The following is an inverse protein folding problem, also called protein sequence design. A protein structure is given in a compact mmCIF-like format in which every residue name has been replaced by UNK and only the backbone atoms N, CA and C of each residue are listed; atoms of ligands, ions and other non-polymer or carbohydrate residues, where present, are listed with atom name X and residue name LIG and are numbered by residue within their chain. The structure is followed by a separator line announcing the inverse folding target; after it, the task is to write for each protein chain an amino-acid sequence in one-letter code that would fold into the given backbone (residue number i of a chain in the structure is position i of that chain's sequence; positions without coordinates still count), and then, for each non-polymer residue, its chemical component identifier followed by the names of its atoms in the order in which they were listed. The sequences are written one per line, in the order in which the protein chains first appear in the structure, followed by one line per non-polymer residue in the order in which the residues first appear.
data_IF_942454135191
#
_entry.id   IF_942454135191
#
_cell.length_a   1.000
_cell.length_b   1.000
_cell.length_c   1.000
_cell.angle_alpha   90.00
_cell.angle_beta   90.00
_cell.angle_gamma   90.00
#
_symmetry.space_group_name_H-M   'P 1'
#
loop_
_entity.id
_entity.type
_entity.pdbx_description
1 polymer ?
#
# COMPACT_ATOMS: atom_id res chain seq x y z
N UNK A 1 14.92 4.53 -3.91
CA UNK A 1 13.68 5.19 -2.66
C UNK A 1 13.09 4.30 -1.97
N UNK A 2 12.82 5.01 -0.64
CA UNK A 2 11.94 4.14 0.34
C UNK A 2 10.31 4.35 0.03
N UNK A 3 10.06 2.79 -0.69
CA UNK A 3 8.79 2.88 -0.36
C UNK A 3 7.94 2.04 0.91
N UNK A 4 8.96 1.71 1.70
CA UNK A 4 8.34 1.00 2.87
C UNK A 4 7.16 1.63 3.95
N UNK A 5 5.97 0.82 3.95
CA UNK A 5 5.28 1.67 5.29
C UNK A 5 5.78 1.26 6.35
N UNK A 6 5.91 2.84 7.31
CA UNK A 6 6.86 3.16 8.33
C UNK A 6 5.95 2.00 9.42
N UNK A 7 5.17 1.72 9.38
CA UNK A 7 4.15 1.23 10.74
C UNK A 7 4.37 0.03 10.65
N UNK A 8 5.30 -0.81 9.22
CA UNK A 8 5.29 -2.07 9.57
C UNK A 8 6.83 -2.49 9.46
N UNK A 9 7.97 -1.70 9.77
CA UNK A 9 9.01 -1.67 9.88
C UNK A 9 9.21 -1.91 11.51
N UNK A 10 8.10 -1.58 12.12
CA UNK A 10 8.37 -1.68 14.04
C UNK A 10 8.11 -2.80 14.85
N UNK A 11 9.37 -3.58 15.25
CA UNK A 11 9.48 -5.08 15.66
C UNK A 11 7.81 -4.96 16.54
N UNK A 12 7.37 -3.92 17.26
CA UNK A 12 6.04 -4.23 17.55
C UNK A 12 4.95 -4.99 16.86
N UNK A 13 4.78 -4.67 15.61
CA UNK A 13 3.68 -4.93 14.76
C UNK A 13 4.48 -6.44 14.02
N UNK A 14 4.91 -7.17 14.33
CA UNK A 14 5.75 -8.19 14.17
C UNK A 14 5.62 -8.32 12.91
N UNK A 15 6.02 -9.72 12.07
CA UNK A 15 5.89 -9.96 10.62
C UNK A 15 5.06 -10.03 10.06
N UNK A 16 4.96 -9.44 8.95
CA UNK A 16 3.11 -9.43 7.86
C UNK A 16 3.64 -10.62 6.87
N UNK A 17 3.59 -11.62 6.03
CA UNK A 17 3.97 -12.35 5.23
C UNK A 17 3.43 -11.70 4.03
N UNK A 18 4.05 -11.69 3.02
CA UNK A 18 3.75 -10.76 1.61
C UNK A 18 3.79 -12.34 0.71
N UNK A 19 3.71 -12.13 -0.59
CA UNK A 19 3.82 -12.68 -1.95
C UNK A 19 4.26 -11.44 -2.64
N UNK A 20 5.02 -12.14 -3.60
CA UNK A 20 4.84 -11.48 -4.87
C UNK A 20 3.79 -12.12 -6.43
N UNK A 21 3.47 -11.53 -7.56
CA UNK A 21 2.50 -11.82 -7.90
C UNK A 21 3.21 -11.12 -9.24
N UNK A 22 3.85 -11.23 -10.15
CA UNK A 22 4.30 -10.38 -10.99
C UNK A 22 4.97 -8.95 -10.27
N UNK A 23 4.56 -7.92 -10.70
CA UNK A 23 4.82 -6.58 -10.13
C UNK A 23 4.39 -6.38 -8.87
N UNK A 24 2.95 -7.06 -8.45
CA UNK A 24 2.09 -6.88 -7.49
C UNK A 24 2.36 -7.66 -6.07
N UNK A 25 2.54 -6.44 -4.71
CA UNK A 25 2.64 -7.37 -3.97
C UNK A 25 1.94 -7.83 -3.19
N UNK A 26 1.59 -9.07 -2.53
CA UNK A 26 0.22 -8.72 -1.93
C UNK A 26 0.49 -9.52 -0.28
N UNK A 27 -0.42 -8.86 0.16
CA UNK A 27 0.02 -8.86 2.36
C UNK A 27 -0.74 -9.88 2.83
N UNK A 28 -0.39 -10.76 3.33
CA UNK A 28 -1.30 -11.50 4.51
C UNK A 28 -2.53 -10.57 4.67
N UNK A 29 -3.24 -10.71 4.85
CA UNK A 29 -4.27 -10.07 5.64
C UNK A 29 -4.47 -10.18 6.64
N UNK A 30 -4.72 -11.38 7.30
CA UNK A 30 -4.65 -11.57 9.06
C UNK A 30 -2.92 -10.94 9.77
N UNK A 31 -2.24 -11.42 9.00
CA UNK A 31 -0.91 -10.55 9.73
C UNK A 31 -1.25 -9.15 9.65
N UNK A 32 -1.59 -8.61 8.31
CA UNK A 32 -1.89 -6.79 8.80
C UNK A 32 -2.70 -6.22 9.65
N UNK A 33 -4.40 -7.08 9.53
CA UNK A 33 -4.73 -6.81 10.42
C UNK A 33 -4.26 -7.39 11.98
N UNK A 34 -3.75 -7.99 12.71
CA UNK A 34 -3.28 -8.60 13.68
C UNK A 34 -2.50 -7.35 14.28
N UNK A 35 -1.24 -7.00 13.53
CA UNK A 35 -0.18 -5.98 13.20
C UNK A 35 -0.82 -4.98 13.71
N UNK A 36 -1.82 -4.65 13.05
CA UNK A 36 -2.97 -3.43 13.10
C UNK A 36 -3.91 -3.30 14.84
N UNK A 37 -3.49 -3.92 15.67
CA UNK A 37 -4.24 -4.10 16.52
C UNK A 37 -5.84 -4.55 16.72
N UNK A 38 -6.12 -5.11 15.68
CA UNK A 38 -7.49 -5.33 15.33
C UNK A 38 -7.94 -6.86 16.50
N UNK A 39 -8.76 -6.47 17.01
CA UNK A 39 -9.75 -7.61 18.30
C UNK A 39 -9.32 -8.93 17.44
N UNK A 40 -10.50 -8.70 16.16
CA UNK A 40 -10.88 -9.54 15.36
C UNK A 40 -10.89 -9.51 13.88
N UNK A 41 -9.36 -10.11 13.72
CA UNK A 41 -8.46 -9.41 12.29
C UNK A 41 -9.61 -10.02 11.40
N UNK A 42 -10.24 -11.50 11.28
CA UNK A 42 -10.70 -11.43 10.32
C UNK A 42 -12.37 -10.91 9.71
N UNK A 43 -12.83 -10.08 10.74
CA UNK A 43 -14.03 -8.88 10.55
C UNK A 43 -13.32 -8.28 10.28
N UNK A 44 -11.95 -7.71 10.42
CA UNK A 44 -11.30 -6.29 10.24
C UNK A 44 -11.29 -6.36 8.57
N UNK A 45 -10.67 -7.58 8.39
CA UNK A 45 -10.32 -8.11 6.82
C UNK A 45 -11.92 -8.00 6.14
N UNK A 46 -13.07 -8.22 6.19
CA UNK A 46 -14.24 -8.35 5.78
C UNK A 46 -14.80 -7.56 5.31
N UNK A 47 -14.56 -6.62 6.65
CA UNK A 47 -15.19 -5.60 6.53
C UNK A 47 -14.89 -3.81 5.89
N UNK A 48 -13.52 -4.42 6.29
CA UNK A 48 -12.55 -2.76 4.98
C UNK A 48 -12.14 -3.07 3.82
N UNK A 49 -11.59 -4.47 3.32
CA UNK A 49 -10.91 -4.86 2.52
C UNK A 49 -12.00 -5.46 1.46
N UNK A 50 -11.82 -4.73 -0.27
CA UNK A 50 -12.17 -4.75 -1.48
C UNK A 50 -11.77 -5.95 -2.14
N UNK A 51 -10.57 -6.64 -2.41
CA UNK A 51 -9.68 -7.22 -2.92
C UNK A 51 -8.93 -8.29 -2.31
N UNK A 52 -10.18 -9.14 -1.27
CA UNK A 52 -9.12 -10.63 -0.66
C UNK A 52 -9.29 -11.13 -1.69
N UNK A 53 -8.27 -11.76 -1.61
CA UNK A 53 -7.68 -12.83 -2.82
C UNK A 53 -6.78 -13.94 -1.92
N UNK A 54 -7.67 -15.14 -2.32
CA UNK A 54 -6.97 -16.92 -1.97
C UNK A 54 -6.10 -17.55 -2.19
N UNK A 55 -5.14 -17.95 -1.99
CA UNK A 55 -3.62 -18.35 -2.11
C UNK A 55 -3.62 -19.49 -1.43
N UNK A 56 -3.09 -20.77 -1.89
CA UNK A 56 -2.72 -21.85 -0.98
C UNK A 56 -1.18 -21.57 -0.81
N UNK A 57 -0.92 -21.62 0.20
CA UNK A 57 1.00 -21.83 0.69
C UNK A 57 1.47 -23.39 1.54
N UNK A 58 2.41 -23.50 1.54
CA UNK A 58 2.25 -24.80 2.03
C UNK A 58 2.93 -24.03 3.30
N UNK A 59 2.68 -24.57 4.49
CA UNK A 59 3.00 -24.34 6.39
C UNK A 59 2.81 -25.51 6.85
N UNK A 60 4.45 -25.62 7.36
CA UNK A 60 4.43 -26.99 7.86
C UNK A 60 4.52 -28.09 7.45
N UNK A 61 4.26 -28.09 6.48
CA UNK A 61 4.00 -29.37 5.37
C UNK A 61 2.68 -29.43 5.12
N UNK A 62 1.83 -28.57 5.52
CA UNK A 62 0.53 -28.36 5.40
C UNK A 62 0.02 -27.50 4.19
N UNK A 63 -0.58 -27.85 3.14
CA UNK A 63 -1.15 -26.82 2.14
C UNK A 63 -2.29 -26.05 2.58
N UNK A 64 -2.67 -24.35 2.94
CA UNK A 64 -3.37 -23.92 3.93
C UNK A 64 -3.81 -23.26 2.87
N UNK A 65 -4.91 -22.41 3.04
CA UNK A 65 -5.50 -21.78 2.20
C UNK A 65 -5.43 -20.05 2.89
N UNK A 66 -4.71 -19.09 2.59
CA UNK A 66 -4.45 -18.22 3.18
C UNK A 66 -5.08 -16.77 2.56
N UNK A 67 -5.93 -15.96 3.09
CA UNK A 67 -6.44 -14.22 2.68
C UNK A 67 -4.86 -13.52 2.29
N UNK A 68 -5.30 -13.13 1.04
CA UNK A 68 -3.91 -11.88 0.87
C UNK A 68 -4.48 -11.10 0.47
N UNK A 69 -4.49 -9.36 0.88
CA UNK A 69 -4.57 -8.31 0.40
C UNK A 69 -3.89 -7.42 -0.56
N UNK A 70 -4.29 -6.35 -1.79
CA UNK A 70 -3.00 -5.76 -2.39
C UNK A 70 -3.17 -4.11 -1.30
N UNK A 71 -1.89 -3.33 -1.65
CA UNK A 71 -1.62 -2.22 -1.02
C UNK A 71 -3.00 -1.41 -0.61
N UNK A 72 -3.55 -1.62 -1.63
CA UNK A 72 -4.54 -0.35 -0.78
C UNK A 72 -5.69 -0.84 0.08
N UNK A 73 -5.73 -2.24 0.22
CA UNK A 73 -6.59 -2.40 1.14
C UNK A 73 -5.80 -2.70 2.62
N UNK A 74 -4.72 -2.61 2.52
CA UNK A 74 -3.31 -2.47 3.96
C UNK A 74 -3.80 -1.09 4.19
N UNK A 75 -3.86 0.00 3.26
CA UNK A 75 -3.93 1.14 3.60
C UNK A 75 -5.67 1.47 4.43
N UNK A 76 -6.75 0.99 3.85
CA UNK A 76 -8.02 1.02 4.54
C UNK A 76 -7.55 -0.20 5.69
N UNK A 77 -7.37 -0.75 5.95
CA UNK A 77 -7.16 -1.47 7.55
C UNK A 77 -6.27 -0.05 8.32
N UNK A 78 -5.25 -0.16 7.54
CA UNK A 78 -4.73 1.68 8.68
C UNK A 78 -5.43 2.53 8.93
N UNK A 79 -6.10 3.16 7.91
CA UNK A 79 -7.06 4.07 8.49
C UNK A 79 -8.31 4.02 9.57
N UNK A 80 -8.93 2.60 9.50
CA UNK A 80 -9.37 2.47 10.83
C UNK A 80 -9.03 1.53 11.68
N UNK A 81 -7.62 1.87 12.04
CA UNK A 81 -7.27 1.27 13.04
C UNK A 81 -6.44 2.14 14.16
N UNK A 82 -6.63 1.83 15.55
CA UNK A 82 -6.63 2.83 16.91
C UNK A 82 -5.48 2.81 17.57
N UNK A 83 -4.71 2.14 16.82
CA UNK A 83 -2.99 1.74 16.93
C UNK A 83 -2.27 3.60 17.07
N UNK A 84 -1.63 3.92 17.78
CA UNK A 84 -1.17 5.83 17.26
C UNK A 84 -0.45 5.81 16.09
N UNK A 85 0.86 4.61 15.83
CA UNK A 85 1.23 4.74 14.83
C UNK A 85 0.60 4.90 13.34
N UNK A 86 -0.87 4.13 13.74
CA UNK A 86 -1.63 3.87 12.02
C UNK A 86 -2.19 5.39 12.26
N UNK A 87 -3.12 5.51 13.65
CA UNK A 87 -3.27 7.31 13.67
C UNK A 87 -2.50 8.54 12.85
N UNK A 88 -1.21 8.26 13.17
CA UNK A 88 0.18 9.01 12.88
C UNK A 88 0.03 9.00 11.09
N UNK A 89 -0.15 7.80 10.61
CA UNK A 89 -0.47 8.11 9.29
C UNK A 89 -1.35 8.24 8.57
N UNK A 90 -2.47 7.96 9.31
CA UNK A 90 -3.68 8.55 8.92
C UNK A 90 -3.74 9.99 8.74
N UNK A 91 -3.13 10.76 9.73
CA UNK A 91 -3.21 12.23 9.57
C UNK A 91 -2.40 12.37 8.47
N UNK A 92 -0.78 12.04 8.58
CA UNK A 92 -0.20 12.46 7.63
C UNK A 92 -0.29 12.32 6.43
N UNK A 93 -1.66 11.26 5.88
CA UNK A 93 -1.78 11.15 4.75
C UNK A 93 -3.27 12.05 4.18
N UNK A 94 -3.88 12.12 5.48
CA UNK A 94 -4.97 13.28 5.08
C UNK A 94 -4.97 14.81 5.11
N UNK A 95 -4.51 14.74 5.97
CA UNK A 95 -3.75 16.55 6.74
C UNK A 95 -2.33 17.16 5.73
N UNK A 96 -1.68 16.67 5.20
CA UNK A 96 -0.39 16.94 4.88
C UNK A 96 -0.58 15.83 2.90
N UNK A 97 -0.42 15.06 2.79
CA UNK A 97 0.06 14.47 1.75
C UNK A 97 -1.01 14.72 0.65
N UNK A 98 -2.33 14.21 0.56
CA UNK A 98 -3.78 14.56 0.09
C UNK A 98 -4.13 16.11 -0.67
N UNK A 99 -4.03 16.78 0.70
CA UNK A 99 -3.87 18.62 0.60
C UNK A 99 -2.54 19.18 -0.44
N UNK A 100 -1.62 18.40 -0.14
CA UNK A 100 -0.29 18.80 -0.84
C UNK A 100 -0.72 18.41 -2.49
N UNK A 101 -1.06 17.36 -2.79
CA UNK A 101 -1.17 16.84 -4.34
C UNK A 101 -2.53 17.97 -4.77
N UNK A 102 -3.56 17.94 -3.92
CA UNK A 102 -4.45 19.30 -4.58
C UNK A 102 -3.98 20.37 -4.69
N UNK A 103 -3.08 20.67 -4.22
CA UNK A 103 -2.95 22.24 -3.85
C UNK A 103 -1.61 22.42 -5.00
N UNK A 104 -1.18 21.46 -4.87
CA UNK A 104 0.48 21.77 -6.07
C UNK A 104 0.54 20.60 -7.18
N UNK A 105 -0.56 19.92 -7.16
CA UNK A 105 -0.48 18.62 -8.19
C UNK A 105 0.82 17.35 -7.92
N UNK A 106 1.40 17.30 -6.86
CA UNK A 106 1.92 16.23 -5.84
C UNK A 106 2.68 16.48 -5.01
N UNK A 107 3.33 15.08 -4.53
CA UNK A 107 3.77 15.06 -3.42
C UNK A 107 5.24 14.91 -3.49
N UNK A 108 6.04 15.11 -2.33
CA UNK A 108 7.55 15.14 -1.87
C UNK A 108 7.77 14.80 -1.24
N UNK A 109 9.17 13.80 -0.62
CA UNK A 109 8.97 13.50 0.94
C UNK A 109 9.78 14.70 1.28
N UNK A 110 10.74 14.89 2.54
CA UNK A 110 11.37 16.03 3.01
C UNK A 110 12.80 15.28 2.48
N UNK A 111 13.00 14.01 2.41
CA UNK A 111 14.85 13.55 2.06
C UNK A 111 14.55 14.05 0.49
N UNK A 112 13.41 13.37 -0.34
CA UNK A 112 13.72 13.91 -1.75
C UNK A 112 13.74 15.33 -2.11
N UNK A 113 13.30 16.29 -1.39
CA UNK A 113 12.83 17.77 -1.00
C UNK A 113 14.64 17.85 -0.67
N UNK A 114 15.12 17.27 -0.07
CA UNK A 114 16.59 17.52 0.25
C UNK A 114 17.83 17.49 -0.66
N UNK A 115 17.33 16.24 -1.45
CA UNK A 115 18.02 15.82 -2.80
C UNK A 115 17.94 16.61 -3.63
N UNK A 116 17.17 17.24 -4.03
CA UNK A 116 16.51 18.54 -5.35
C UNK A 116 17.37 19.46 -4.82
N UNK A 117 17.29 20.13 -3.61
CA UNK A 117 18.00 21.38 -2.71
C UNK A 117 19.19 21.20 -3.48
N UNK A 118 20.45 19.73 -2.83
CA UNK A 118 21.91 19.82 -2.95
C UNK A 118 22.06 19.67 -4.58
N UNK A 119 21.14 19.10 -5.85
CA UNK A 119 21.31 18.45 -6.87
C UNK A 119 20.18 18.62 -7.70
N UNK A 120 19.25 20.02 -8.13
CA UNK A 120 18.31 20.33 -8.86
C UNK A 120 18.35 18.94 -10.19
N UNK A 121 18.72 18.62 -10.27
CA UNK A 121 18.61 17.42 -11.87
C UNK A 121 17.92 16.24 -11.06
N UNK A 122 17.78 16.02 -9.97
CA UNK A 122 17.21 14.92 -9.25
C UNK A 122 15.52 15.08 -9.46
N UNK A 123 15.06 16.23 -9.79
CA UNK A 123 13.56 16.59 -10.13
C UNK A 123 13.05 15.69 -11.65
N UNK A 124 14.18 15.75 -12.59
CA UNK A 124 13.95 15.08 -13.69
C UNK A 124 13.82 13.65 -13.36
N UNK A 125 14.56 13.06 -12.58
CA UNK A 125 14.62 11.44 -12.16
C UNK A 125 13.03 11.31 -11.77
N UNK A 126 12.79 12.23 -10.53
CA UNK A 126 11.64 12.09 -10.10
C UNK A 126 10.51 12.10 -10.96
N UNK A 127 10.68 13.14 -12.38
CA UNK A 127 9.06 13.41 -13.36
C UNK A 127 9.21 12.35 -14.07
N UNK A 128 10.18 11.35 -14.45
CA UNK A 128 10.38 10.36 -15.07
C UNK A 128 9.94 9.24 -14.48
N UNK A 129 9.87 9.04 -13.23
CA UNK A 129 9.88 8.19 -12.15
C UNK A 129 8.07 7.89 -11.89
N UNK A 130 7.56 9.34 -11.73
CA UNK A 130 6.15 9.52 -12.33
C UNK A 130 5.42 9.21 -13.71
N UNK A 131 6.42 9.40 -14.78
CA UNK A 131 5.75 8.87 -15.99
C UNK A 131 5.79 7.72 -15.97
N UNK A 132 6.44 7.16 -15.52
CA UNK A 132 7.00 5.56 -16.16
C UNK A 132 5.40 4.95 -14.99
N UNK A 133 5.18 5.23 -13.49
CA UNK A 133 4.11 4.96 -12.69
C UNK A 133 2.94 5.19 -13.36
N UNK A 134 2.35 6.34 -14.00
CA UNK A 134 1.50 6.49 -14.66
C UNK A 134 1.06 5.58 -15.99
N UNK A 135 2.43 5.31 -16.71
CA UNK A 135 2.01 4.34 -17.57
C UNK A 135 1.04 3.20 -17.22
N UNK A 136 1.95 2.86 -16.46
CA UNK A 136 1.86 1.45 -15.70
C UNK A 136 0.35 1.49 -15.29
N UNK A 137 0.22 2.53 -14.23
CA UNK A 137 -1.78 2.05 -13.83
C UNK A 137 -2.60 2.50 -15.25
N UNK A 138 -1.91 3.15 -16.09
CA UNK A 138 -2.66 3.41 -17.33
C UNK A 138 -3.17 2.23 -18.13
N UNK A 139 -1.92 1.07 -18.36
CA UNK A 139 -1.91 -0.38 -18.97
C UNK A 139 -3.11 -1.38 -18.13
N UNK A 140 -2.81 -1.12 -16.86
CA UNK A 140 -3.84 -1.70 -16.18
C UNK A 140 -5.44 -1.65 -16.24
N UNK A 141 -5.13 -0.27 -16.30
CA UNK A 141 -6.90 0.41 -16.53
C UNK A 141 -7.58 0.03 -17.74
N UNK A 142 -6.55 -0.29 -18.91
CA UNK A 142 -7.00 -0.72 -20.33
C UNK A 142 -6.81 -2.12 -20.11
N UNK A 143 -6.69 -3.27 -19.28
CA UNK A 143 -6.82 -4.42 -19.51
C UNK A 143 -8.45 -4.69 -19.81
N UNK A 144 -8.00 -5.90 -20.44
CA UNK A 144 -9.25 -6.48 -20.93
C UNK A 144 -10.42 -6.11 -20.50
N UNK A 145 -10.40 -5.81 -19.13
CA UNK A 145 -11.62 -5.57 -18.43
C UNK A 145 -12.23 -4.34 -19.51
N UNK A 146 -11.76 -2.95 -19.89
CA UNK A 146 -12.00 -2.34 -20.54
C UNK A 146 -13.13 -2.59 -21.61
N UNK A 147 -13.04 -3.39 -21.95
CA UNK A 147 -14.16 -4.07 -23.18
C UNK A 147 -15.97 -4.60 -22.22
N UNK A 148 -14.92 -4.80 -21.66
CA UNK A 148 -16.42 -5.43 -21.39
C UNK A 148 -17.63 -5.03 -21.14
N UNK A 149 -17.10 -3.99 -20.24
CA UNK A 149 -18.44 -3.00 -20.17
C UNK A 149 -18.73 -1.55 -20.62
N UNK A 150 -18.39 -1.93 -21.42
CA UNK A 150 -18.66 -0.84 -22.61
C UNK A 150 -19.74 -0.64 -22.65
N UNK A 151 -20.23 -0.78 -22.25
CA UNK A 151 -21.13 -0.59 -21.92
C UNK A 151 -21.90 -0.18 -22.09
#
# INVERSE_FOLDING_TARGET
MDNKIEIFKNEQFGEVRTILEGEKVLFCAADVAKALGYTNPNKAVNDHCRAITKRSTPISGKVQSINFIPEGDVYRLIIRSKLPAAEKFELWVFDEVIPTIRKTGGYMTDSLLERIQKEPAVIVEFAQALILEKNRVKALECEPVSYTHLR
#
